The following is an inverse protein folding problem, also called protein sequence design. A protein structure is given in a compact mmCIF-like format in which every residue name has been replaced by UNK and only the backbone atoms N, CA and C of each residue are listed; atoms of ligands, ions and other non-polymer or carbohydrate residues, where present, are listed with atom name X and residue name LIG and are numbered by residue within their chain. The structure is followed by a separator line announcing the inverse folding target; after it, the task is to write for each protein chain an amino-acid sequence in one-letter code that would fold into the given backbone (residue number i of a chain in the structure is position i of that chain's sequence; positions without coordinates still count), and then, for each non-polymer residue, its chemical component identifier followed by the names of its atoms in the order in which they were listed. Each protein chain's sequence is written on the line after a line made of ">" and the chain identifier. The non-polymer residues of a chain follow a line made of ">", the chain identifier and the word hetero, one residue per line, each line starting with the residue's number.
data_IF_563480539240
#
_entry.id   IF_563480539240
#
_cell.length_a   1.000
_cell.length_b   1.000
_cell.length_c   1.000
_cell.angle_alpha   90.00
_cell.angle_beta   90.00
_cell.angle_gamma   90.00
#
_symmetry.space_group_name_H-M   'P 1'
#
loop_
_entity.id
_entity.type
_entity.pdbx_description
1 polymer ?
#
# COMPACT_ATOMS: atom_id res chain seq x y z
N UNK A 1 51.20 16.57 -55.12
CA UNK A 1 51.06 16.53 -54.10
C UNK A 1 49.14 16.77 -53.06
N UNK A 2 48.56 17.02 -53.95
CA UNK A 2 47.56 17.76 -53.76
C UNK A 2 46.23 16.40 -53.95
N UNK A 3 46.35 15.82 -54.84
CA UNK A 3 45.52 14.29 -54.85
C UNK A 3 45.62 13.76 -53.18
N UNK A 4 46.52 13.64 -52.87
CA UNK A 4 46.74 12.28 -51.89
C UNK A 4 46.71 13.14 -50.21
N UNK A 5 46.40 14.58 -50.61
CA UNK A 5 45.85 15.67 -49.30
C UNK A 5 44.55 15.72 -49.28
N UNK A 6 43.56 15.45 -50.62
CA UNK A 6 42.42 15.39 -50.82
C UNK A 6 41.55 13.96 -49.92
N UNK A 7 42.16 13.04 -50.31
CA UNK A 7 42.00 11.47 -50.14
C UNK A 7 42.05 11.25 -48.97
N UNK A 8 43.08 11.78 -48.24
CA UNK A 8 43.55 11.84 -46.81
C UNK A 8 42.23 12.31 -45.76
N UNK A 9 41.69 13.53 -46.32
CA UNK A 9 40.33 14.27 -45.76
C UNK A 9 39.36 13.70 -45.95
N UNK A 10 39.24 12.90 -46.90
CA UNK A 10 37.95 12.22 -47.33
C UNK A 10 37.95 10.85 -46.29
N UNK A 11 39.04 10.40 -46.26
CA UNK A 11 39.05 9.09 -45.10
C UNK A 11 38.59 9.59 -43.96
N UNK A 12 39.61 10.62 -43.54
CA UNK A 12 39.77 11.55 -42.28
C UNK A 12 37.63 11.87 -41.92
N UNK A 13 36.71 12.27 -42.49
CA UNK A 13 35.89 12.55 -42.92
C UNK A 13 34.91 11.81 -42.76
N UNK A 14 34.67 10.47 -43.42
CA UNK A 14 33.81 9.38 -43.91
C UNK A 14 34.15 8.85 -42.36
N UNK A 15 35.75 8.09 -41.40
CA UNK A 15 35.99 7.60 -40.25
C UNK A 15 35.54 8.61 -39.08
N UNK A 16 35.23 9.77 -38.82
CA UNK A 16 34.58 10.80 -38.28
C UNK A 16 33.09 10.72 -38.16
N UNK A 17 32.67 10.52 -39.30
CA UNK A 17 30.54 10.35 -39.45
C UNK A 17 30.26 9.06 -39.07
N UNK A 18 31.51 7.73 -39.45
CA UNK A 18 31.19 6.24 -38.85
C UNK A 18 31.45 6.69 -37.62
N UNK A 19 32.33 7.23 -37.00
CA UNK A 19 32.36 7.01 -35.18
C UNK A 19 31.45 7.69 -34.54
N UNK A 20 30.52 8.81 -35.59
CA UNK A 20 29.72 9.88 -34.43
C UNK A 20 28.56 8.81 -34.72
N UNK A 21 28.46 8.07 -35.93
CA UNK A 21 26.71 7.09 -35.79
C UNK A 21 27.27 6.09 -34.71
N UNK A 22 28.48 5.45 -34.72
CA UNK A 22 28.86 4.66 -33.80
C UNK A 22 28.48 4.86 -32.17
N UNK A 23 29.07 6.11 -32.04
CA UNK A 23 28.77 7.20 -30.97
C UNK A 23 26.94 7.01 -30.74
N UNK A 24 26.54 7.52 -31.63
CA UNK A 24 24.73 7.42 -31.07
C UNK A 24 23.87 6.03 -31.01
N UNK A 25 24.75 5.47 -31.79
CA UNK A 25 24.05 3.88 -31.65
C UNK A 25 24.67 3.57 -30.29
N UNK A 26 25.72 3.76 -29.36
CA UNK A 26 26.03 3.14 -28.67
C UNK A 26 25.63 3.94 -27.44
N UNK A 27 25.24 5.54 -27.47
CA UNK A 27 24.55 6.19 -26.00
C UNK A 27 23.07 5.96 -26.66
N UNK A 28 22.29 5.38 -27.48
CA UNK A 28 21.11 4.88 -27.76
C UNK A 28 20.95 3.63 -27.09
N UNK A 29 21.91 2.42 -27.47
CA UNK A 29 21.95 1.05 -26.71
C UNK A 29 22.22 1.30 -25.08
N UNK A 30 23.34 2.55 -24.65
CA UNK A 30 23.46 2.32 -23.06
C UNK A 30 22.25 3.02 -22.31
N UNK A 31 21.06 4.20 -23.27
CA UNK A 31 20.21 4.49 -22.73
C UNK A 31 18.61 3.39 -22.92
N UNK A 32 18.51 2.54 -23.50
CA UNK A 32 17.71 1.92 -23.84
C UNK A 32 18.19 0.45 -22.36
N UNK A 33 19.87 0.01 -22.46
CA UNK A 33 19.71 -1.02 -21.37
C UNK A 33 20.01 -0.43 -20.06
N UNK A 34 20.25 0.90 -19.60
CA UNK A 34 20.13 1.42 -18.73
C UNK A 34 19.03 1.86 -17.97
N UNK A 35 17.83 2.05 -18.86
CA UNK A 35 16.60 2.04 -18.30
C UNK A 35 15.70 0.77 -17.75
N UNK A 36 16.55 -0.53 -18.42
CA UNK A 36 15.90 -1.46 -18.36
C UNK A 36 16.91 -2.20 -16.75
N UNK A 37 18.21 -1.78 -16.69
CA UNK A 37 18.73 -2.16 -14.87
C UNK A 37 18.11 -1.14 -14.16
N UNK A 38 17.16 -0.75 -13.61
CA UNK A 38 16.84 0.23 -12.85
C UNK A 38 16.64 -0.59 -12.17
N UNK A 39 16.98 -0.29 -10.53
CA UNK A 39 16.62 -0.94 -9.61
C UNK A 39 15.54 -0.39 -8.94
N UNK A 40 14.27 -1.22 -8.54
CA UNK A 40 13.61 -0.87 -7.47
C UNK A 40 13.32 0.58 -6.61
N UNK A 41 12.51 1.05 -6.46
CA UNK A 41 12.30 2.26 -5.83
C UNK A 41 12.64 1.82 -4.07
N UNK A 42 13.38 2.34 -3.37
CA UNK A 42 13.12 2.35 -2.18
C UNK A 42 11.78 2.56 -1.58
N UNK A 43 11.50 1.95 -0.31
CA UNK A 43 10.03 2.47 0.23
C UNK A 43 10.06 3.46 0.87
N UNK A 44 9.22 4.37 0.54
CA UNK A 44 8.78 5.80 1.56
C UNK A 44 7.03 5.52 1.90
N UNK A 45 7.26 5.71 3.24
CA UNK A 45 6.10 5.47 3.81
C UNK A 45 5.01 6.75 3.93
N UNK A 46 3.81 5.93 2.92
CA UNK A 46 2.85 6.46 2.33
C UNK A 46 2.45 7.77 2.62
N UNK A 47 2.19 7.68 4.21
CA UNK A 47 1.47 8.48 5.59
C UNK A 47 2.17 9.84 5.44
N UNK A 48 2.91 9.90 4.62
CA UNK A 48 4.01 11.56 4.70
C UNK A 48 3.58 12.05 3.57
N UNK A 49 3.12 11.36 2.64
CA UNK A 49 3.33 11.79 1.25
C UNK A 49 1.76 12.62 0.80
N UNK A 50 1.33 13.10 1.77
CA UNK A 50 -0.55 13.63 1.91
C UNK A 50 -0.13 15.29 2.07
N UNK A 51 -0.50 15.61 0.42
CA UNK A 51 0.00 17.13 0.14
C UNK A 51 -1.33 18.15 1.05
N UNK A 52 -1.20 17.87 1.98
CA UNK A 52 -2.38 19.26 2.84
C UNK A 52 -3.22 20.28 2.11
N UNK A 53 -2.04 20.93 1.01
CA UNK A 53 -2.90 22.37 0.50
C UNK A 53 -3.63 21.54 -0.64
N UNK A 54 -4.10 20.45 -1.15
CA UNK A 54 -4.55 19.99 -2.09
C UNK A 54 -5.49 18.74 -1.83
N UNK A 55 -5.80 18.73 -0.95
CA UNK A 55 -6.76 17.79 0.21
C UNK A 55 -8.18 18.79 0.00
N UNK A 56 -9.39 18.59 -0.83
CA UNK A 56 -10.29 18.92 -0.40
C UNK A 56 -10.94 18.58 0.73
N UNK A 57 -11.95 19.50 1.42
CA UNK A 57 -11.69 19.20 3.20
C UNK A 57 -13.29 18.93 3.11
N UNK A 58 -14.12 19.08 1.94
CA UNK A 58 -15.61 18.53 2.01
C UNK A 58 -15.71 16.95 1.72
N UNK A 59 -14.35 16.14 1.00
CA UNK A 59 -14.26 14.80 0.83
C UNK A 59 -13.28 14.20 1.89
N UNK A 60 -13.08 14.53 2.46
CA UNK A 60 -11.54 14.21 3.29
C UNK A 60 -12.07 13.62 4.74
N UNK A 61 -13.14 14.52 5.13
CA UNK A 61 -14.19 14.66 6.23
C UNK A 61 -15.45 14.08 6.56
N UNK A 62 -14.94 13.20 5.51
CA UNK A 62 -16.62 12.72 6.15
C UNK A 62 -16.69 11.33 6.32
N UNK A 63 -15.06 10.68 6.44
CA UNK A 63 -15.22 9.44 7.82
C UNK A 63 -15.42 10.26 8.93
N UNK A 64 -15.57 11.13 9.31
CA UNK A 64 -15.01 12.40 10.66
C UNK A 64 -16.87 12.18 11.01
N UNK A 65 -17.64 12.73 9.89
CA UNK A 65 -19.09 12.66 9.94
C UNK A 65 -19.69 11.21 9.73
N UNK A 66 -19.13 9.83 9.89
CA UNK A 66 -19.36 9.18 9.68
C UNK A 66 -19.90 8.18 8.87
N UNK A 67 -19.48 8.56 7.56
CA UNK A 67 -19.23 8.00 6.16
C UNK A 67 -18.12 7.02 6.42
N UNK A 68 -18.71 5.49 6.24
CA UNK A 68 -17.86 4.73 5.91
C UNK A 68 -16.73 5.20 4.76
N UNK A 69 -15.30 4.25 5.30
CA UNK A 69 -14.12 4.89 4.12
C UNK A 69 -14.05 4.63 2.91
N UNK A 70 -14.83 3.61 2.76
CA UNK A 70 -14.84 2.75 1.32
C UNK A 70 -16.13 3.87 0.45
N UNK A 71 -17.28 4.35 0.79
CA UNK A 71 -17.81 5.03 0.24
C UNK A 71 -17.55 6.73 0.07
N UNK A 72 -16.54 7.25 1.28
CA UNK A 72 -15.74 8.46 1.30
C UNK A 72 -15.06 8.36 0.31
N UNK A 73 -14.03 7.26 -0.01
CA UNK A 73 -13.16 7.21 -1.10
C UNK A 73 -13.82 7.31 -2.60
N UNK A 74 -14.71 6.67 -2.59
CA UNK A 74 -15.77 6.63 -3.92
C UNK A 74 -16.29 7.65 -4.10
N UNK A 75 -16.65 8.38 -3.12
CA UNK A 75 -17.02 9.84 -3.32
C UNK A 75 -16.14 10.99 -4.00
N UNK A 76 -14.82 10.71 -3.31
CA UNK A 76 -13.36 11.50 -3.11
C UNK A 76 -13.06 10.95 -5.07
N UNK A 77 -12.98 10.03 -5.61
CA UNK A 77 -12.79 9.59 -6.62
C UNK A 77 -13.70 9.76 -7.79
N UNK A 78 -15.00 9.56 -7.71
CA UNK A 78 -16.00 10.30 -8.32
C UNK A 78 -16.13 11.80 -8.80
N UNK A 79 -15.49 12.50 -7.83
CA UNK A 79 -15.81 14.17 -8.18
C UNK A 79 -13.97 14.48 -8.67
N UNK A 80 -13.16 13.33 -8.95
CA UNK A 80 -11.73 13.28 -9.04
C UNK A 80 -10.96 14.33 -8.06
N UNK A 81 -11.36 14.19 -6.92
CA UNK A 81 -10.68 14.38 -6.22
C UNK A 81 -9.56 13.67 -4.93
N UNK A 82 -8.69 13.78 -5.87
CA UNK A 82 -7.37 11.90 -6.12
C UNK A 82 -6.84 12.12 -5.15
N UNK A 83 -6.17 13.60 -4.12
CA UNK A 83 -5.58 13.49 -3.21
C UNK A 83 -6.42 13.10 -1.63
N UNK A 84 -7.55 14.21 -1.83
CA UNK A 84 -8.70 13.49 -0.98
C UNK A 84 -8.80 11.93 -0.97
N UNK A 85 -9.02 11.14 -2.45
CA UNK A 85 -9.49 10.02 -2.10
C UNK A 85 -7.94 9.41 -1.45
N UNK A 86 -6.62 9.56 -1.46
CA UNK A 86 -5.37 9.05 -1.33
C UNK A 86 -5.16 9.53 0.21
N UNK A 87 -5.58 10.51 0.56
CA UNK A 87 -5.83 10.63 1.86
C UNK A 87 -6.67 10.28 2.99
N UNK A 88 -7.78 9.40 2.19
CA UNK A 88 -9.17 8.86 3.38
C UNK A 88 -8.71 7.27 2.91
N UNK A 89 -7.93 7.10 1.85
CA UNK A 89 -7.39 5.19 1.39
C UNK A 89 -6.16 5.34 2.30
N UNK A 90 -5.12 5.92 2.72
CA UNK A 90 -3.99 5.72 3.31
C UNK A 90 -3.94 5.47 4.96
N UNK A 91 -5.11 6.44 5.79
CA UNK A 91 -5.54 6.01 7.20
C UNK A 91 -6.66 5.64 7.40
N UNK A 92 -7.04 4.63 5.68
CA UNK A 92 -8.30 3.73 6.76
C UNK A 92 -8.16 2.74 6.94
N UNK A 93 -8.57 2.10 8.08
CA UNK A 93 -8.53 0.89 9.09
C UNK A 93 -9.32 -0.60 8.99
N UNK A 94 -10.65 0.55 7.81
CA UNK A 94 -11.77 -0.87 7.69
C UNK A 94 -12.02 -1.50 6.48
N UNK A 95 -10.67 -1.29 5.68
CA UNK A 95 -10.81 -1.95 4.60
C UNK A 95 -9.76 -3.41 4.34
N UNK A 96 -10.18 -3.92 4.01
CA UNK A 96 -10.15 -5.64 3.80
C UNK A 96 -8.83 -5.52 2.85
N UNK A 97 -7.67 -6.54 2.75
CA UNK A 97 -6.56 -6.02 1.58
C UNK A 97 -6.78 -6.18 0.13
N UNK A 98 -7.55 -6.88 -0.16
CA UNK A 98 -8.30 -6.85 -1.28
C UNK A 98 -8.65 -5.66 -1.89
N UNK A 99 -9.76 -4.92 -1.42
CA UNK A 99 -10.47 -3.90 -1.18
C UNK A 99 -9.23 -2.53 -1.63
N UNK A 100 -8.68 -2.83 -0.19
CA UNK A 100 -7.21 -1.94 0.16
C UNK A 100 -6.51 -1.52 -1.70
N UNK A 101 -5.98 -3.02 -1.77
CA UNK A 101 -5.41 -3.39 -3.04
C UNK A 101 -5.93 -2.68 -3.80
N UNK A 102 -7.50 -2.83 -4.70
CA UNK A 102 -7.94 -2.35 -5.39
C UNK A 102 -7.89 -1.00 -5.76
N UNK A 103 -8.28 -0.13 -4.59
CA UNK A 103 -8.41 1.20 -4.52
C UNK A 103 -6.96 2.12 -4.85
N UNK A 104 -6.14 1.16 -4.36
CA UNK A 104 -5.08 1.38 -4.98
C UNK A 104 -4.18 1.54 -6.44
N UNK A 105 -4.44 0.45 -7.05
CA UNK A 105 -4.65 0.34 -8.48
C UNK A 105 -5.70 1.46 -8.88
N UNK A 106 -6.61 1.61 -8.80
CA UNK A 106 -7.48 2.39 -8.98
C UNK A 106 -7.59 3.81 -9.13
N UNK A 107 -6.65 4.03 -7.65
CA UNK A 107 -6.07 5.71 -7.87
C UNK A 107 -5.00 6.55 -8.28
N UNK A 108 -4.11 4.76 -8.42
CA UNK A 108 -2.57 4.87 -9.52
C UNK A 108 -2.99 5.30 -10.49
N UNK A 109 -4.25 4.33 -10.98
CA UNK A 109 -4.93 4.72 -12.85
C UNK A 109 -5.23 5.97 -12.77
N UNK A 110 -5.70 7.04 -11.98
CA UNK A 110 -6.67 8.44 -11.98
C UNK A 110 -5.29 9.05 -12.24
N UNK A 111 -4.22 8.73 -11.47
CA UNK A 111 -2.83 9.69 -11.09
C UNK A 111 -2.13 9.95 -12.62
N UNK A 112 -2.44 8.50 -12.94
CA UNK A 112 -1.59 8.36 -14.34
C UNK A 112 -2.47 8.72 -15.75
N UNK A 113 -3.93 8.82 -15.36
CA UNK A 113 -4.52 9.38 -16.36
C UNK A 113 -4.46 11.17 -16.25
N UNK A 114 -3.88 11.61 -15.04
CA UNK A 114 -3.89 13.09 -14.47
C UNK A 114 -2.43 13.62 -14.83
N UNK A 115 -0.95 12.68 -15.24
CA UNK A 115 -0.13 12.92 -15.77
C UNK A 115 0.57 12.78 -14.23
N UNK A 116 0.09 12.92 -13.35
CA UNK A 116 0.98 12.20 -11.83
C UNK A 116 1.86 11.29 -11.95
N UNK A 117 3.24 11.05 -12.36
CA UNK A 117 3.70 9.91 -13.04
C UNK A 117 4.20 9.53 -11.06
N UNK A 118 4.59 10.16 -10.39
CA UNK A 118 5.09 9.58 -9.04
C UNK A 118 4.48 8.94 -7.92
N UNK A 119 3.34 9.98 -8.30
CA UNK A 119 1.82 9.31 -7.67
C UNK A 119 0.80 8.10 -7.90
N UNK A 120 0.84 7.98 -8.83
CA UNK A 120 0.73 6.97 -10.04
C UNK A 120 1.59 5.74 -9.61
N UNK A 121 2.99 5.76 -9.72
CA UNK A 121 4.19 4.83 -9.02
C UNK A 121 4.10 4.62 -7.88
N UNK A 122 3.40 5.35 -6.93
CA UNK A 122 3.87 4.84 -5.40
C UNK A 122 2.14 4.08 -5.03
N UNK A 123 1.18 4.75 -5.60
CA UNK A 123 -0.25 3.72 -5.51
C UNK A 123 0.36 2.34 -6.48
N UNK A 124 0.62 2.50 -7.45
CA UNK A 124 0.64 1.15 -7.76
C UNK A 124 1.74 0.36 -6.69
N UNK A 125 3.12 0.66 -6.37
CA UNK A 125 3.53 0.12 -5.40
C UNK A 125 3.12 -0.28 -4.11
N UNK A 126 2.40 0.44 -3.83
CA UNK A 126 1.62 0.22 -2.13
C UNK A 126 1.05 -0.79 -2.74
N UNK A 127 -0.06 -1.16 -3.78
CA UNK A 127 -0.92 -1.62 -4.25
C UNK A 127 -0.56 -3.33 -4.01
N UNK A 128 1.08 -3.25 -4.66
CA UNK A 128 1.79 -4.61 -4.89
C UNK A 128 2.26 -4.77 -3.16
N UNK A 129 2.66 -3.76 -2.83
CA UNK A 129 3.01 -4.43 -1.34
C UNK A 129 1.94 -5.09 0.00
N UNK A 130 0.50 -4.34 -0.21
CA UNK A 130 -0.35 -5.32 0.24
C UNK A 130 -0.86 -6.68 -0.62
N UNK A 131 -0.76 -6.94 -2.06
CA UNK A 131 -0.62 -8.31 -2.50
C UNK A 131 0.65 -8.91 -1.98
N UNK A 132 2.24 -8.60 -1.76
CA UNK A 132 2.66 -9.25 -1.37
C UNK A 132 2.73 -9.76 0.26
N UNK A 133 2.70 -8.66 0.90
CA UNK A 133 2.74 -9.58 2.66
C UNK A 133 1.16 -9.70 3.06
N UNK A 134 -0.10 -9.53 2.51
CA UNK A 134 -1.55 -9.59 2.99
C UNK A 134 -1.06 -11.09 2.98
N UNK A 135 -1.63 -11.61 4.11
CA UNK A 135 -1.93 -12.89 4.60
C UNK A 135 -2.99 -13.99 4.57
N UNK A 136 -4.51 -12.75 3.58
CA UNK A 136 -5.27 -13.31 3.66
C UNK A 136 -6.22 -13.43 2.21
N UNK A 137 -5.60 -12.29 1.45
CA UNK A 137 -5.24 -12.58 0.01
C UNK A 137 -5.38 -13.89 -0.60
N UNK A 138 -6.61 -14.67 -1.50
CA UNK A 138 -6.11 -15.35 -2.54
C UNK A 138 -5.26 -15.39 -3.27
N UNK A 139 -4.73 -16.55 -3.38
CA UNK A 139 -3.50 -16.55 -4.60
C UNK A 139 -3.81 -15.62 -6.37
N UNK A 140 -5.46 -16.05 -6.46
CA UNK A 140 -5.93 -15.32 -7.81
C UNK A 140 -5.93 -13.65 -7.88
N UNK A 141 -6.42 -13.34 -6.04
CA UNK A 141 -6.51 -12.02 -6.40
C UNK A 141 -5.17 -11.24 -6.42
N UNK A 142 -4.37 -12.01 -4.97
CA UNK A 142 -2.81 -12.01 -5.16
C UNK A 142 -2.31 -11.41 -6.46
N UNK A 143 -2.31 -12.92 -7.51
CA UNK A 143 -1.50 -12.78 -8.75
C UNK A 143 -2.00 -11.54 -10.00
N UNK A 144 -3.68 -11.72 -9.82
CA UNK A 144 -3.96 -10.06 -10.41
C UNK A 144 -3.39 -8.23 -10.03
N UNK A 145 -3.48 -8.50 -8.75
CA UNK A 145 -3.08 -7.75 -8.43
C UNK A 145 -1.47 -7.16 -8.95
N UNK A 146 -0.26 -8.01 -8.28
CA UNK A 146 0.52 -8.02 -8.74
C UNK A 146 0.94 -7.92 -10.29
N UNK A 147 -0.04 -8.01 -11.23
CA UNK A 147 0.22 -8.14 -12.54
C UNK A 147 -0.46 -6.62 -12.88
N UNK A 148 -1.42 -6.21 -12.37
CA UNK A 148 -2.28 -4.44 -12.20
C UNK A 148 -1.25 -3.86 -12.37
N UNK A 149 -0.46 -4.16 -10.54
CA UNK A 149 0.50 -3.14 -10.44
C UNK A 149 1.97 -3.18 -11.54
N UNK A 150 2.32 -4.15 -11.36
CA UNK A 150 3.18 -4.23 -12.90
C UNK A 150 3.10 -3.42 -13.79
N UNK A 151 2.04 -3.86 -14.72
CA UNK A 151 1.54 -3.55 -15.62
C UNK A 151 1.39 -1.70 -15.29
N UNK A 152 0.91 -1.11 -14.68
CA UNK A 152 0.82 0.39 -14.05
C UNK A 152 2.04 0.90 -13.68
N UNK A 153 2.63 0.19 -12.86
CA UNK A 153 4.86 0.87 -13.07
C UNK A 153 5.28 0.95 -14.14
N UNK A 154 4.63 -0.80 -14.98
CA UNK A 154 5.43 -0.06 -16.47
C UNK A 154 5.00 1.31 -17.59
N UNK A 155 3.76 1.61 -17.30
CA UNK A 155 3.32 2.64 -17.73
C UNK A 155 4.22 3.89 -17.74
N UNK A 156 4.05 3.59 -16.09
CA UNK A 156 4.64 5.34 -15.22
C UNK A 156 6.26 4.96 -15.28
N UNK A 157 6.80 4.43 -16.37
CA UNK A 157 8.14 4.29 -16.65
C UNK A 157 8.73 3.37 -15.20
N UNK A 158 8.35 3.26 -13.89
CA UNK A 158 8.69 2.23 -12.54
C UNK A 158 9.64 1.00 -13.12
N UNK A 159 10.42 0.90 -14.16
CA UNK A 159 10.85 -0.34 -14.46
C UNK A 159 11.62 -1.39 -13.89
N UNK A 160 12.19 -0.86 -12.47
CA UNK A 160 12.16 -1.73 -11.98
C UNK A 160 11.27 -2.43 -10.71
N UNK A 161 10.80 -1.56 -10.46
CA UNK A 161 9.29 -2.00 -9.64
C UNK A 161 8.47 -2.60 -10.29
N UNK A 162 8.29 -2.30 -11.89
CA UNK A 162 7.25 -3.44 -12.30
C UNK A 162 7.89 -4.55 -12.48
N UNK A 163 9.08 -4.55 -13.19
CA UNK A 163 9.67 -6.02 -12.91
C UNK A 163 9.36 -7.05 -11.39
N UNK A 164 9.66 -6.16 -10.85
CA UNK A 164 9.49 -7.07 -9.34
C UNK A 164 8.11 -7.69 -8.91
N UNK A 165 7.22 -6.62 -9.65
CA UNK A 165 6.09 -6.91 -9.19
C UNK A 165 5.67 -8.34 -10.78
N UNK A 166 5.91 -7.60 -11.73
CA UNK A 166 5.60 -9.08 -12.44
C UNK A 166 6.31 -10.40 -12.01
N UNK A 167 7.56 -10.47 -12.06
CA UNK A 167 8.29 -11.53 -11.38
C UNK A 167 7.81 -12.47 -10.17
N UNK A 168 7.07 -11.63 -9.33
CA UNK A 168 6.01 -12.22 -8.33
C UNK A 168 4.80 -12.96 -8.91
N UNK A 169 3.89 -11.95 -9.73
CA UNK A 169 2.74 -12.11 -10.52
C UNK A 169 3.05 -13.63 -10.92
N UNK A 170 4.73 -13.96 -11.61
CA UNK A 170 4.85 -14.95 -12.44
C UNK A 170 4.54 -15.94 -11.44
N UNK A 171 5.58 -15.42 -10.10
CA UNK A 171 5.52 -17.18 -9.16
C UNK A 171 4.32 -17.40 -8.58
N UNK A 172 3.59 -16.39 -8.31
CA UNK A 172 2.70 -16.78 -7.53
C UNK A 172 1.16 -17.58 -9.08
N UNK A 173 1.92 -17.43 -9.71
CA UNK A 173 0.84 -18.49 -11.09
C UNK A 173 1.79 -19.74 -11.37
N UNK A 174 2.80 -19.94 -11.07
CA UNK A 174 3.54 -20.64 -11.86
C UNK A 174 3.26 -21.57 -10.55
N UNK A 175 3.94 -21.55 -9.30
CA UNK A 175 3.83 -21.87 -7.91
C UNK A 175 2.52 -22.48 -7.06
N UNK A 176 1.44 -21.66 -7.32
CA UNK A 176 0.35 -22.01 -6.49
C UNK A 176 -0.28 -23.09 -7.15
N UNK A 177 -0.85 -23.77 -6.14
CA UNK A 177 -2.02 -25.34 -6.50
C UNK A 177 -3.28 -24.91 -6.45
N UNK A 178 -3.81 -23.38 -6.01
CA UNK A 178 -4.89 -22.91 -6.20
C UNK A 178 -5.65 -22.83 -7.00
N UNK A 179 -4.85 -22.15 -8.36
CA UNK A 179 -4.95 -21.80 -9.67
C UNK A 179 -5.46 -22.84 -10.82
N UNK A 180 -6.53 -22.42 -11.45
CA UNK A 180 -6.68 -23.42 -12.32
C UNK A 180 -5.91 -22.66 -13.61
N UNK A 181 -5.76 -23.70 -14.34
CA UNK A 181 -5.62 -23.67 -15.90
C UNK A 181 -5.80 -22.31 -16.25
N UNK A 182 -7.50 -22.07 -16.29
CA UNK A 182 -7.89 -20.77 -17.20
C UNK A 182 -7.17 -19.47 -16.41
N UNK A 183 -6.94 -19.23 -15.16
CA UNK A 183 -6.65 -18.32 -14.28
C UNK A 183 -5.12 -18.70 -14.99
N UNK A 184 -4.36 -19.14 -14.77
CA UNK A 184 -3.04 -19.00 -15.46
C UNK A 184 -2.30 -18.91 -16.79
N UNK A 185 -3.53 -19.24 -17.52
CA UNK A 185 -3.26 -18.51 -18.72
C UNK A 185 -4.03 -16.94 -19.15
N UNK A 186 -4.95 -16.35 -18.24
CA UNK A 186 -5.16 -15.29 -18.22
C UNK A 186 -4.29 -14.02 -17.65
N UNK A 187 -2.91 -14.75 -16.31
CA UNK A 187 -2.27 -14.47 -16.28
C UNK A 187 -0.73 -14.10 -16.56
N UNK A 188 -0.46 -15.24 -17.71
CA UNK A 188 0.31 -15.76 -18.56
C UNK A 188 0.49 -14.39 -19.89
N UNK A 189 -1.17 -14.00 -20.40
CA UNK A 189 -1.06 -12.97 -21.38
C UNK A 189 -0.87 -12.03 -21.19
N UNK A 190 -1.20 -11.50 -19.49
CA UNK A 190 -0.65 -10.33 -19.48
C UNK A 190 0.67 -10.07 -19.19
N UNK A 191 1.18 -10.71 -18.45
CA UNK A 191 2.78 -11.13 -17.93
C UNK A 191 3.33 -11.21 -19.41
N UNK A 192 2.64 -11.70 -20.72
CA UNK A 192 3.76 -11.71 -21.96
C UNK A 192 3.54 -10.30 -22.85
N UNK A 193 2.62 -9.80 -22.55
CA UNK A 193 2.16 -8.05 -22.81
C UNK A 193 3.22 -7.01 -22.10
N UNK A 194 3.21 -7.40 -20.58
CA UNK A 194 4.07 -6.53 -19.95
C UNK A 194 5.56 -6.19 -19.88
N UNK A 195 6.20 -7.58 -19.93
CA UNK A 195 7.25 -8.08 -19.95
C UNK A 195 7.87 -7.74 -21.49
N UNK A 196 6.74 -7.75 -22.11
CA UNK A 196 7.48 -7.62 -23.92
C UNK A 196 7.47 -6.00 -23.63
N UNK A 197 6.74 -5.38 -23.26
CA UNK A 197 6.50 -3.61 -22.83
C UNK A 197 7.98 -3.35 -22.06
N UNK A 198 8.21 -3.86 -21.21
CA UNK A 198 9.51 -4.00 -20.10
C UNK A 198 10.67 -4.09 -20.65
N UNK A 199 10.38 -4.63 -22.49
CA UNK A 199 11.59 -5.18 -23.21
C UNK A 199 12.23 -6.52 -22.89
N UNK A 200 11.38 -7.35 -21.58
CA UNK A 200 11.95 -8.77 -21.49
C UNK A 200 11.98 -9.77 -22.72
N UNK A 201 12.62 -10.70 -22.72
CA UNK A 201 12.74 -11.95 -23.78
C UNK A 201 11.40 -12.75 -22.93
N UNK A 202 11.32 -13.87 -23.86
CA UNK A 202 10.02 -14.90 -24.01
C UNK A 202 10.76 -15.60 -22.51
N UNK A 203 12.58 -15.78 -22.27
CA UNK A 203 12.59 -16.56 -20.83
C UNK A 203 12.11 -16.64 -19.82
N UNK A 204 11.30 -14.81 -19.82
CA UNK A 204 10.30 -14.94 -18.02
C UNK A 204 9.62 -15.23 -18.27
N UNK A 205 8.78 -16.19 -19.13
CA UNK A 205 8.06 -16.39 -19.29
C UNK A 205 7.47 -17.75 -19.73
N UNK A 206 8.68 -18.24 -20.27
CA UNK A 206 7.72 -19.41 -21.05
C UNK A 206 8.01 -20.98 -20.18
N UNK A 207 8.60 -20.81 -19.02
CA UNK A 207 8.24 -21.73 -17.72
C UNK A 207 6.95 -21.63 -18.10
N UNK A 208 6.47 -20.69 -17.64
CA UNK A 208 5.10 -20.65 -17.11
C UNK A 208 3.77 -21.04 -18.12
N UNK A 209 4.32 -20.73 -19.49
CA UNK A 209 3.46 -21.08 -20.91
C UNK A 209 3.67 -22.87 -21.09
N UNK A 210 4.81 -23.57 -20.86
CA UNK A 210 5.26 -25.00 -20.91
C UNK A 210 4.20 -25.13 -19.91
N UNK A 211 4.02 -24.62 -18.23
CA UNK A 211 3.39 -25.38 -17.22
C UNK A 211 1.95 -25.57 -17.87
N UNK A 212 1.29 -24.02 -18.30
CA UNK A 212 0.03 -24.08 -18.71
C UNK A 212 -0.18 -25.19 -19.95
N UNK A 213 0.38 -25.16 -20.67
CA UNK A 213 0.28 -26.38 -21.89
C UNK A 213 0.27 -27.33 -21.45
N UNK A 214 0.92 -27.98 -20.32
CA UNK A 214 0.83 -29.34 -19.37
C UNK A 214 -0.66 -29.83 -19.20
N UNK A 215 -1.23 -28.29 -18.77
CA UNK A 215 -2.36 -28.93 -17.95
C UNK A 215 -2.34 -29.56 -16.55
N UNK A 216 -1.96 -28.92 -15.71
CA UNK A 216 -1.88 -29.59 -14.73
C UNK A 216 -3.31 -29.17 -13.84
N UNK A 217 -4.03 -29.70 -13.00
CA UNK A 217 -4.94 -29.73 -12.22
C UNK A 217 -5.22 -29.14 -10.82
N UNK A 218 -5.60 -28.07 -10.77
CA UNK A 218 -6.09 -26.91 -9.60
C UNK A 218 -6.21 -28.04 -8.33
N UNK A 219 -6.03 -27.87 -7.16
CA UNK A 219 -6.04 -28.10 -5.81
C UNK A 219 -7.05 -27.71 -5.39
N UNK A 220 -8.54 -27.78 -5.43
CA UNK A 220 -9.24 -26.97 -4.50
C UNK A 220 -10.00 -26.90 -3.41
N UNK A 221 -9.00 -27.20 -2.36
CA UNK A 221 -8.73 -27.04 -1.16
C UNK A 221 -8.78 -25.03 -1.25
N UNK A 222 -9.27 -24.93 -0.22
CA UNK A 222 -9.08 -23.32 -0.20
C UNK A 222 -8.27 -23.13 0.60
N UNK A 223 -7.58 -21.65 0.20
CA UNK A 223 -6.34 -21.05 1.15
C UNK A 223 -7.30 -21.33 2.55
N UNK A 224 -6.96 -21.45 3.33
CA UNK A 224 -7.35 -21.69 4.80
C UNK A 224 -6.48 -20.49 5.51
N UNK A 225 -5.82 -19.64 5.13
CA UNK A 225 -4.71 -18.52 6.07
C UNK A 225 -5.88 -18.83 7.41
N UNK A 226 -5.30 -18.97 8.70
CA UNK A 226 -5.85 -18.47 10.30
C UNK A 226 -6.20 -17.20 9.80
N UNK A 227 -7.06 -16.56 9.49
CA UNK A 227 -7.79 -14.92 9.79
C UNK A 227 -7.98 -14.97 11.38
N UNK A 228 -7.01 -13.59 11.69
CA UNK A 228 -7.56 -13.39 13.29
C UNK A 228 -8.49 -12.36 13.28
N UNK A 229 -9.93 -12.76 13.89
CA UNK A 229 -10.93 -12.31 13.55
C UNK A 229 -11.21 -11.59 14.99
N UNK A 230 -11.27 -10.21 14.66
CA UNK A 230 -11.30 -9.12 15.78
C UNK A 230 -12.56 -9.20 16.28
N UNK A 231 -12.77 -9.62 17.72
CA UNK A 231 -13.60 -9.74 18.72
C UNK A 231 -14.67 -8.22 18.64
N UNK A 232 -16.27 -8.47 18.85
CA UNK A 232 -16.92 -7.72 18.56
C UNK A 232 -16.34 -6.85 19.89
N UNK A 233 -16.50 -5.14 19.82
CA UNK A 233 -16.24 -4.59 20.37
C UNK A 233 -17.49 -4.18 21.72
N UNK A 234 -17.71 -4.13 23.07
CA UNK A 234 -18.29 -3.93 24.19
C UNK A 234 -19.13 -2.22 23.63
N UNK A 235 -20.64 -2.39 23.52
CA UNK A 235 -21.24 -1.52 23.56
C UNK A 235 -20.60 -0.23 24.60
N UNK A 236 -20.38 0.83 24.54
CA UNK A 236 -20.19 1.35 25.30
C UNK A 236 -21.45 3.19 25.17
N UNK A 237 -22.14 3.38 26.26
CA UNK A 237 -22.50 4.82 25.45
C UNK A 237 -22.18 6.10 25.52
N UNK A 238 -21.04 6.23 26.70
CA UNK A 238 -20.44 7.63 26.33
C UNK A 238 -19.39 7.92 24.78
N UNK A 239 -18.75 6.69 24.95
CA UNK A 239 -18.27 6.66 23.40
C UNK A 239 -18.92 6.78 21.73
N UNK A 240 -20.18 6.17 22.21
CA UNK A 240 -21.49 6.36 21.48
C UNK A 240 -22.13 8.15 20.97
N UNK A 241 -21.90 8.43 22.27
CA UNK A 241 -22.72 10.08 22.28
C UNK A 241 -21.46 10.58 22.02
N UNK A 242 -20.39 10.57 22.58
CA UNK A 242 -19.20 11.20 21.90
C UNK A 242 -18.91 11.15 20.12
N UNK A 243 -19.19 10.16 19.86
CA UNK A 243 -18.79 9.73 18.61
C UNK A 243 -19.68 10.76 17.73
N UNK A 244 -21.46 10.54 17.87
CA UNK A 244 -22.26 11.05 17.14
C UNK A 244 -22.48 12.91 17.54
N UNK A 245 -21.31 13.38 18.76
CA UNK A 245 -21.42 14.51 18.94
C UNK A 245 -20.24 15.39 17.93
N UNK A 246 -19.02 14.53 17.78
CA UNK A 246 -18.25 15.12 16.52
C UNK A 246 -18.87 14.91 15.00
N UNK A 247 -20.10 13.69 15.01
CA UNK A 247 -20.22 13.78 13.50
C UNK A 247 -21.49 14.59 13.38
N UNK A 248 -22.21 15.15 14.43
CA UNK A 248 -22.72 16.48 14.18
C UNK A 248 -22.18 17.35 13.67
N UNK A 249 -21.12 17.88 14.44
CA UNK A 249 -19.96 18.51 14.42
C UNK A 249 -19.50 19.10 12.97
N UNK A 250 -19.02 17.96 12.79
CA UNK A 250 -18.83 17.41 11.29
C UNK A 250 -19.37 18.28 9.96
N UNK A 251 -20.62 17.36 10.36
CA UNK A 251 -22.40 18.13 9.53
C UNK A 251 -22.41 19.42 9.15
N UNK A 252 -21.99 20.30 10.17
CA UNK A 252 -22.64 21.60 10.45
C UNK A 252 -20.99 21.79 9.69
N UNK A 253 -19.52 21.46 9.30
CA UNK A 253 -18.53 21.90 8.74
C UNK A 253 -18.75 22.03 7.07
N UNK A 254 -19.23 20.41 7.09
CA UNK A 254 -19.79 20.16 5.61
C UNK A 254 -20.54 20.78 4.69
N UNK A 255 -21.87 21.30 5.46
CA UNK A 255 -22.74 22.13 4.78
C UNK A 255 -22.09 23.53 4.54
N UNK A 256 -21.13 23.58 4.81
CA UNK A 256 -20.39 25.02 4.57
C UNK A 256 -19.23 25.28 3.62
N UNK A 257 -18.85 23.74 3.39
CA UNK A 257 -17.61 23.50 2.38
C UNK A 257 -18.57 23.37 1.04
N UNK A 258 -20.14 23.05 0.87
CA UNK A 258 -20.50 23.33 -0.66
C UNK A 258 -20.24 24.44 -0.95
N UNK A 259 -19.95 24.86 -2.45
CA UNK A 259 -19.73 26.40 -3.09
C UNK A 259 -21.13 26.86 -2.75
N UNK A 260 -21.46 28.36 -2.79
CA UNK A 260 -20.23 28.86 -3.07
C UNK A 260 -19.27 28.82 -1.74
N UNK A 261 -19.90 28.29 -0.52
CA UNK A 261 -19.01 28.39 0.84
C UNK A 261 -17.83 27.67 0.55
N UNK A 262 -16.60 28.07 0.86
CA UNK A 262 -15.38 26.69 1.17
C UNK A 262 -14.42 26.70 1.94
N UNK A 263 -14.72 27.78 2.83
CA UNK A 263 -13.78 28.07 4.20
C UNK A 263 -14.96 27.82 5.65
N UNK A 264 -14.79 26.83 6.43
CA UNK A 264 -15.65 27.40 7.65
C UNK A 264 -15.23 28.09 8.50
N UNK A 265 -16.21 28.81 9.19
CA UNK A 265 -15.88 29.79 10.24
C UNK A 265 -14.84 29.17 11.04
N UNK A 266 -13.90 30.01 11.97
CA UNK A 266 -13.71 29.81 13.12
C UNK A 266 -14.46 28.90 14.17
N UNK A 267 -15.50 29.39 13.88
CA UNK A 267 -16.43 29.08 15.42
C UNK A 267 -16.94 27.60 15.01
N UNK A 268 -16.98 27.32 13.94
CA UNK A 268 -17.67 26.25 13.56
C UNK A 268 -16.57 24.96 13.58
N UNK A 269 -15.21 25.29 13.38
CA UNK A 269 -13.89 24.66 13.54
C UNK A 269 -13.61 24.38 15.00
N UNK A 270 -13.98 25.83 15.56
CA UNK A 270 -13.57 25.46 17.62
C UNK A 270 -15.09 24.08 17.69
N UNK A 271 -16.26 24.26 17.52
CA UNK A 271 -16.93 23.34 18.03
C UNK A 271 -16.39 21.89 17.37
N UNK A 272 -16.35 21.59 16.45
CA UNK A 272 -15.82 20.15 15.78
C UNK A 272 -14.69 20.35 16.68
N UNK A 273 -13.22 21.13 16.94
CA UNK A 273 -12.38 20.87 17.98
C UNK A 273 -12.83 20.29 19.42
N UNK A 274 -13.65 20.96 19.90
CA UNK A 274 -13.98 20.28 21.06
C UNK A 274 -14.61 18.81 21.12
N UNK A 275 -15.51 18.89 20.35
CA UNK A 275 -16.09 17.31 20.08
C UNK A 275 -15.07 16.22 19.95
N UNK A 276 -14.00 16.71 18.79
CA UNK A 276 -12.67 15.78 18.55
C UNK A 276 -12.23 15.70 19.72
N UNK A 277 -11.48 16.31 21.30
CA UNK A 277 -11.12 16.49 22.51
C UNK A 277 -12.04 15.85 23.27
N UNK A 278 -13.05 15.86 23.03
CA UNK A 278 -14.20 15.34 24.22
C UNK A 278 -14.14 13.52 24.17
N UNK A 279 -14.44 13.57 22.35
CA UNK A 279 -14.47 12.05 22.16
C UNK A 279 -13.15 11.63 22.66
N UNK A 280 -11.69 12.03 22.30
CA UNK A 280 -10.31 11.45 22.89
C UNK A 280 -10.88 11.17 23.92
N UNK A 281 -11.17 11.94 25.12
CA UNK A 281 -11.08 11.95 26.89
C UNK A 281 -11.86 11.16 27.02
N UNK A 282 -13.04 10.27 26.32
CA UNK A 282 -13.84 9.21 26.65
C UNK A 282 -13.31 8.01 26.31
N UNK A 283 -12.95 7.90 24.80
CA UNK A 283 -11.69 6.85 24.52
C UNK A 283 -10.56 6.56 24.93
N UNK A 284 -10.05 7.41 25.64
CA UNK A 284 -8.74 7.16 26.14
C UNK A 284 -9.02 6.42 28.05
N UNK A 285 -10.33 6.76 28.25
CA UNK A 285 -11.04 6.21 29.21
C UNK A 285 -11.47 4.56 29.35
N UNK A 286 -12.33 4.81 27.83
CA UNK A 286 -13.00 3.38 27.47
C UNK A 286 -11.70 2.31 26.99
N UNK A 287 -10.53 2.81 26.73
CA UNK A 287 -9.61 1.81 25.79
C UNK A 287 -8.16 2.12 26.31
N UNK A 288 -8.43 3.02 27.19
CA UNK A 288 -6.97 3.11 27.79
C UNK A 288 -6.38 1.57 28.62
N UNK A 289 -5.03 1.70 28.63
CA UNK A 289 -4.74 0.36 29.67
C UNK A 289 -5.03 -0.08 30.79
N UNK A 290 -5.74 0.65 31.62
CA UNK A 290 -6.41 0.29 32.97
C UNK A 290 -7.64 -0.62 32.15
N UNK A 291 -8.47 -0.09 31.36
CA UNK A 291 -9.78 -1.10 30.74
C UNK A 291 -9.43 -2.30 30.12
N UNK A 292 -7.97 -1.93 29.24
CA UNK A 292 -7.62 -3.33 28.58
C UNK A 292 -7.13 -4.26 29.43
N UNK A 293 -6.23 -4.15 30.49
CA UNK A 293 -5.41 -4.78 31.58
C UNK A 293 -7.20 -5.38 32.54
N UNK A 294 -7.92 -4.76 32.76
CA UNK A 294 -9.21 -5.07 33.71
C UNK A 294 -10.04 -6.46 32.71
N UNK A 295 -10.37 -6.22 32.09
CA UNK A 295 -11.07 -7.16 30.79
C UNK A 295 -10.59 -8.32 30.37
N UNK A 296 -11.52 -9.18 30.30
CA UNK A 296 -11.23 -10.66 29.22
C UNK A 296 -10.73 -11.00 28.14
N UNK A 297 -9.46 -11.44 27.28
CA UNK A 297 -8.81 -11.47 26.65
C UNK A 297 -9.39 -11.32 25.27
N UNK A 298 -10.91 -11.59 24.89
CA UNK A 298 -11.60 -11.02 23.70
C UNK A 298 -11.63 -9.68 23.82
N UNK A 299 -12.13 -9.36 24.69
CA UNK A 299 -12.12 -7.66 24.94
C UNK A 299 -11.00 -6.53 25.21
N UNK A 300 -10.11 -7.53 25.80
CA UNK A 300 -8.86 -6.78 25.45
C UNK A 300 -8.23 -6.56 24.23
N UNK A 301 -8.25 -7.49 23.21
CA UNK A 301 -8.08 -7.66 21.64
C UNK A 301 -8.92 -6.57 21.14
N UNK A 302 -10.60 -6.66 21.08
CA UNK A 302 -11.43 -5.64 21.13
C UNK A 302 -10.64 -3.97 21.10
N UNK A 303 -10.94 -3.71 22.73
CA UNK A 303 -10.47 -2.39 23.08
C UNK A 303 -9.34 -1.58 22.15
N UNK A 304 -8.35 -2.74 22.05
CA UNK A 304 -7.19 -2.42 22.28
C UNK A 304 -6.37 -2.13 20.25
N UNK A 305 -7.85 -2.86 19.15
CA UNK A 305 -8.18 -3.02 18.02
C UNK A 305 -8.21 -0.88 18.12
N UNK A 306 -9.68 -0.86 18.73
CA UNK A 306 -10.20 0.13 18.92
C UNK A 306 -9.26 1.26 18.46
N UNK A 307 -8.37 1.16 19.93
CA UNK A 307 -7.61 2.52 20.46
C UNK A 307 -6.60 2.43 19.29
N UNK A 308 -6.17 1.52 18.57
CA UNK A 308 -5.17 1.65 17.05
C UNK A 308 -6.40 2.03 16.13
N UNK A 309 -7.38 2.32 15.86
CA UNK A 309 -8.48 2.57 15.27
C UNK A 309 -8.73 4.61 14.87
N UNK A 310 -8.58 4.50 16.66
CA UNK A 310 -8.57 5.60 16.86
C UNK A 310 -7.12 6.49 16.82
N UNK A 311 -6.39 6.31 17.11
CA UNK A 311 -5.26 6.77 17.30
C UNK A 311 -4.34 7.53 15.77
N UNK A 312 -5.22 6.51 15.10
CA UNK A 312 -4.73 6.12 13.46
C UNK A 312 -5.98 7.80 12.93
N UNK A 313 -7.03 7.71 13.42
CA UNK A 313 -7.64 8.94 12.76
C UNK A 313 -6.88 9.94 13.53
N UNK A 314 -7.08 10.09 14.91
CA UNK A 314 -5.96 11.25 15.56
C UNK A 314 -4.72 12.07 14.84
N UNK A 315 -3.76 11.07 14.39
CA UNK A 315 -2.66 10.95 13.40
C UNK A 315 -3.11 11.72 11.97
N UNK A 316 -4.30 11.15 11.27
CA UNK A 316 -4.46 11.49 9.93
C UNK A 316 -4.93 13.39 10.19
N UNK A 317 -5.99 13.46 11.51
CA UNK A 317 -6.06 15.01 11.92
C UNK A 317 -4.63 15.67 12.15
N UNK A 318 -3.84 15.00 13.19
CA UNK A 318 -2.49 16.14 13.82
C UNK A 318 -1.79 16.53 12.50
N UNK A 319 -1.56 15.45 11.49
CA UNK A 319 -0.78 15.78 10.15
C UNK A 319 -2.05 16.79 8.49
N UNK A 320 -3.03 17.38 9.48
CA UNK A 320 -3.47 18.03 8.63
C UNK A 320 -4.67 17.41 6.99
N UNK A 321 -4.39 15.44 7.47
CA UNK A 321 -4.94 15.28 5.94
C UNK A 321 -6.02 15.04 5.97
N UNK A 322 -6.85 16.11 6.76
CA UNK A 322 -8.51 16.26 6.43
C UNK A 322 -7.93 17.21 5.16
N UNK A 323 -7.47 18.09 5.04
CA UNK A 323 -7.10 19.50 4.13
C UNK A 323 -7.41 20.81 5.36
N UNK A 324 -8.00 20.70 6.31
CA UNK A 324 -8.09 21.82 7.38
C UNK A 324 -6.73 21.47 8.47
N UNK A 325 -6.99 22.64 9.21
CA UNK A 325 -6.25 22.93 10.80
C UNK A 325 -7.52 22.50 11.63
N UNK A 326 -8.05 21.15 12.28
CA UNK A 326 -9.33 20.92 13.03
C UNK A 326 -8.58 21.28 14.62
N UNK A 327 -6.98 20.36 15.21
CA UNK A 327 -7.15 20.60 16.34
C UNK A 327 -5.37 20.66 16.80
N UNK A 328 -5.53 22.05 16.69
CA UNK A 328 -3.87 22.37 16.54
C UNK A 328 -2.87 21.81 17.49
N UNK A 329 -3.09 21.74 19.24
CA UNK A 329 -2.60 20.85 19.80
C UNK A 329 -2.46 19.44 19.63
N UNK A 330 -3.17 19.17 19.09
CA UNK A 330 -2.74 17.15 18.04
C UNK A 330 -1.16 17.68 17.14
N UNK A 331 -1.45 18.30 16.46
CA UNK A 331 -1.05 18.90 15.31
C UNK A 331 0.52 19.34 15.66
N UNK A 332 0.74 19.64 17.03
CA UNK A 332 2.13 20.55 18.02
C UNK A 332 2.06 18.70 18.27
N UNK A 333 1.30 18.01 18.44
CA UNK A 333 1.80 17.10 19.08
C UNK A 333 1.89 15.68 18.51
N UNK A 334 1.56 15.74 16.69
CA UNK A 334 2.11 14.66 15.92
C UNK A 334 2.98 13.55 16.26
N UNK A 335 4.71 13.65 16.70
CA UNK A 335 5.51 12.91 16.86
C UNK A 335 4.67 12.08 18.36
N UNK A 336 3.95 12.66 19.23
CA UNK A 336 3.66 11.98 20.75
C UNK A 336 2.83 11.04 19.92
N UNK A 337 1.61 11.25 19.28
CA UNK A 337 0.36 10.57 18.76
C UNK A 337 1.07 9.55 17.83
N UNK A 338 2.27 9.63 17.45
CA UNK A 338 2.72 8.84 16.81
C UNK A 338 3.83 7.72 17.62
N UNK A 339 4.08 8.14 18.64
CA UNK A 339 5.02 7.19 19.90
C UNK A 339 3.26 6.43 20.31
N UNK A 340 2.24 7.18 20.72
CA UNK A 340 1.33 6.15 21.53
C UNK A 340 0.64 5.29 20.29
N UNK A 341 0.52 5.63 18.80
CA UNK A 341 -0.15 4.35 18.00
C UNK A 341 1.33 3.17 18.19
N UNK A 342 2.45 3.27 17.94
CA UNK A 342 3.25 2.57 17.58
C UNK A 342 3.25 1.55 19.21
N UNK A 343 2.78 1.96 20.08
CA UNK A 343 2.91 1.48 21.36
C UNK A 343 1.54 0.75 21.26
N UNK A 344 0.62 1.62 20.71
CA UNK A 344 -1.07 0.84 20.98
C UNK A 344 -0.44 -0.76 19.98
N UNK A 345 -0.14 -0.74 18.87
CA UNK A 345 0.30 -1.46 17.56
C UNK A 345 0.83 -2.62 18.45
N UNK A 346 2.16 -2.48 18.92
CA UNK A 346 2.97 -3.40 19.85
C UNK A 346 1.82 -4.32 20.90
N UNK A 347 0.98 -3.36 22.37
CA UNK A 347 -0.09 -4.00 22.23
C UNK A 347 -0.74 -5.05 21.71
N UNK A 348 -1.22 -4.01 20.55
CA UNK A 348 -2.48 -5.43 19.82
C UNK A 348 -1.73 -6.49 19.53
N UNK A 349 -0.68 -6.45 18.82
CA UNK A 349 0.21 -7.86 18.33
C UNK A 349 0.17 -8.73 19.38
N UNK A 350 0.52 -8.43 20.65
CA UNK A 350 0.95 -9.14 21.90
C UNK A 350 -0.10 -10.02 22.00
N UNK A 351 -1.68 -8.88 22.10
CA UNK A 351 -2.77 -9.81 22.56
C UNK A 351 -3.39 -10.32 21.33
N UNK A 352 -3.10 -10.08 20.05
CA UNK A 352 -3.60 -11.10 18.93
C UNK A 352 -2.51 -12.41 18.92
N UNK A 353 -1.17 -12.20 19.33
CA UNK A 353 -0.60 -14.17 19.47
C UNK A 353 -1.16 -14.22 20.32
N UNK A 354 -1.84 -13.77 21.63
CA UNK A 354 -2.00 -14.62 22.64
C UNK A 354 -3.61 -15.17 22.55
N UNK A 355 -4.01 -14.65 21.69
CA UNK A 355 -5.86 -14.63 21.48
C UNK A 355 -6.04 -15.76 20.08
N UNK A 356 -5.30 -15.76 19.39
CA UNK A 356 -5.02 -16.59 17.88
C UNK A 356 -4.35 -17.69 18.15
N UNK A 357 -3.22 -17.88 18.98
CA UNK A 357 -2.20 -19.14 19.28
C UNK A 357 -0.81 -19.36 18.21
N UNK A 358 -0.30 -20.09 18.19
CA UNK A 358 1.04 -20.13 17.87
C UNK A 358 0.65 -20.88 16.00
N UNK A 359 -0.86 -21.37 15.96
CA UNK A 359 -0.99 -21.19 14.49
C UNK A 359 -0.87 -20.35 13.77
N UNK A 360 -1.37 -19.38 14.41
CA UNK A 360 -1.47 -18.15 13.60
C UNK A 360 -0.24 -16.92 13.66
N UNK A 361 1.18 -17.26 13.97
CA UNK A 361 2.19 -16.42 14.24
C UNK A 361 3.05 -15.95 12.47
N UNK A 362 2.40 -16.71 11.78
CA UNK A 362 2.92 -16.30 10.27
C UNK A 362 2.12 -15.74 9.57
N UNK A 363 0.97 -15.25 10.29
CA UNK A 363 0.05 -14.42 9.54
C UNK A 363 -0.11 -13.09 10.23
N UNK A 364 0.35 -13.33 11.10
CA UNK A 364 0.55 -12.22 12.61
C UNK A 364 1.59 -11.57 12.54
N UNK A 365 2.87 -12.16 11.49
CA UNK A 365 4.27 -11.43 11.18
C UNK A 365 3.82 -10.74 10.01
N UNK A 366 2.81 -11.23 9.21
CA UNK A 366 2.74 -10.83 7.82
C UNK A 366 1.63 -9.37 7.80
N UNK A 367 0.84 -9.45 8.69
CA UNK A 367 0.15 -8.50 9.00
C UNK A 367 0.54 -7.50 9.44
N UNK A 368 1.70 -7.48 10.67
CA UNK A 368 2.38 -6.49 11.29
C UNK A 368 3.46 -5.82 10.32
N UNK A 369 4.03 -6.56 8.97
CA UNK A 369 4.88 -6.10 8.21
C UNK A 369 3.98 -5.42 7.55
N UNK A 370 2.67 -5.70 7.00
CA UNK A 370 1.69 -4.44 6.02
C UNK A 370 1.69 -3.43 6.48
N UNK A 371 1.10 -3.42 7.92
CA UNK A 371 0.85 -2.26 8.46
C UNK A 371 1.82 -1.27 8.62
N UNK A 372 3.09 -2.15 9.12
CA UNK A 372 4.16 -1.10 8.70
C UNK A 372 4.54 -0.39 7.87
N UNK A 373 4.46 -1.44 6.43
CA UNK A 373 4.60 -0.71 4.76
C UNK A 373 3.75 0.13 4.34
N UNK A 374 2.09 0.19 5.16
CA UNK A 374 1.06 0.95 4.65
C UNK A 374 1.58 2.40 5.70
N UNK A 375 2.54 2.22 6.59
CA UNK A 375 2.89 3.84 7.78
C UNK A 375 1.75 4.15 9.21
N UNK A 376 0.97 2.44 8.78
CA UNK A 376 -0.01 2.67 10.15
C UNK A 376 0.20 2.18 11.41
N UNK A 377 1.13 1.48 11.30
CA UNK A 377 1.83 0.58 12.40
C UNK A 377 3.67 1.82 12.29
N UNK A 378 3.35 3.22 13.31
CA UNK A 378 4.94 4.00 13.10
C UNK A 378 6.31 2.89 13.58
N UNK A 379 7.36 3.84 13.25
CA UNK A 379 8.73 2.84 13.13
C UNK A 379 8.39 1.48 13.71
N UNK A 380 7.70 0.42 12.85
CA UNK A 380 7.35 -0.86 13.08
C UNK A 380 9.10 -1.31 12.94
N UNK A 381 8.77 -2.44 13.91
CA UNK A 381 10.23 -3.22 14.09
C UNK A 381 10.64 -4.12 13.22
N UNK A 382 10.71 -3.86 11.62
CA UNK A 382 10.54 -4.34 10.22
C UNK A 382 11.78 -5.38 10.68
N UNK A 383 12.98 -5.50 11.11
CA UNK A 383 14.10 -6.16 11.27
C UNK A 383 14.02 -7.25 12.27
N UNK A 384 13.10 -7.43 13.48
CA UNK A 384 12.91 -8.14 14.05
C UNK A 384 11.76 -8.95 13.45
N UNK A 385 10.97 -8.68 12.87
CA UNK A 385 9.91 -9.32 12.41
C UNK A 385 10.24 -10.08 10.69
N UNK A 386 11.36 -10.01 10.28
CA UNK A 386 12.08 -10.55 8.98
C UNK A 386 12.37 -11.94 9.39
N UNK A 387 13.75 -11.25 11.00
CA UNK A 387 14.11 -12.45 11.79
C UNK A 387 13.13 -13.33 11.61
N UNK A 388 12.25 -13.08 12.45
CA UNK A 388 10.98 -14.47 13.08
C UNK A 388 10.34 -14.59 11.68
N UNK A 389 10.16 -13.95 10.47
CA UNK A 389 9.50 -14.58 9.70
C UNK A 389 10.16 -15.59 8.53
N UNK A 390 11.15 -15.73 8.17
CA UNK A 390 12.53 -16.13 7.84
C UNK A 390 12.52 -17.74 8.86
N UNK A 391 12.55 -17.42 10.10
CA UNK A 391 11.88 -18.62 11.15
C UNK A 391 11.15 -19.93 10.77
N UNK A 392 9.91 -19.07 10.88
CA UNK A 392 8.61 -19.17 10.37
C UNK A 392 8.00 -19.72 9.40
N UNK A 393 8.92 -19.50 8.35
CA UNK A 393 8.41 -19.31 6.87
C UNK A 393 9.28 -21.09 6.47
N UNK A 394 10.19 -21.14 7.09
CA UNK A 394 11.21 -22.22 7.19
C UNK A 394 10.41 -23.38 7.27
N UNK A 395 9.72 -23.70 8.10
CA UNK A 395 8.58 -24.42 9.19
C UNK A 395 7.73 -24.73 8.23
N UNK A 396 7.06 -23.90 7.61
CA UNK A 396 5.54 -23.77 6.57
C UNK A 396 5.75 -24.38 5.54
N UNK A 397 4.98 -25.53 5.01
CA UNK A 397 4.64 -26.13 3.71
C UNK A 397 3.94 -25.73 2.71
N UNK A 398 3.87 -24.21 2.81
CA UNK A 398 3.53 -23.71 1.45
C UNK A 398 4.52 -23.57 0.40
N UNK A 399 3.92 -23.79 -0.80
CA UNK A 399 4.88 -23.45 -1.83
C UNK A 399 5.78 -21.91 -2.04
N UNK A 400 4.38 -21.21 -1.82
CA UNK A 400 5.27 -19.44 -2.08
C UNK A 400 5.56 -19.63 -0.90
N UNK A 401 6.96 -19.02 -0.57
CA UNK A 401 7.89 -18.70 0.86
C UNK A 401 8.05 -16.87 0.37
N UNK A 402 7.84 -15.67 1.50
CA UNK A 402 7.61 -14.60 1.26
C UNK A 402 9.38 -14.59 1.75
N UNK A 403 10.13 -13.75 0.84
CA UNK A 403 11.70 -13.57 1.47
C UNK A 403 12.15 -12.20 1.05
N UNK A 404 12.93 -11.15 1.73
CA UNK A 404 13.31 -10.40 1.87
C UNK A 404 14.47 -10.21 0.41
N UNK A 405 14.73 -9.47 -0.07
CA UNK A 405 15.55 -8.91 -0.88
C UNK A 405 16.40 -7.65 -0.24
N UNK A 406 17.77 -7.83 -0.11
CA UNK A 406 18.33 -6.44 0.11
C UNK A 406 19.32 -6.02 -0.85
N UNK A 407 18.77 -4.54 -1.75
CA UNK A 407 19.40 -4.30 -3.01
C UNK A 407 19.52 -2.77 -2.51
N UNK A 408 21.03 -2.13 -2.83
CA UNK A 408 20.91 -0.72 -2.02
C UNK A 408 20.79 0.17 -1.16
N UNK A 409 21.24 -1.02 -0.20
CA UNK A 409 20.05 -0.76 1.44
C UNK A 409 18.99 -0.54 1.33
N UNK A 410 18.07 -0.75 0.52
CA UNK A 410 16.81 -1.25 0.40
C UNK A 410 16.22 -2.58 0.73
N UNK A 411 15.10 -2.52 1.69
CA UNK A 411 14.72 -3.76 2.00
C UNK A 411 13.39 -3.75 1.20
N UNK A 412 13.17 -5.01 0.07
CA UNK A 412 12.00 -5.44 -0.73
C UNK A 412 11.24 -6.71 -0.30
N UNK A 413 10.64 -6.90 -0.02
CA UNK A 413 9.21 -8.28 0.34
C UNK A 413 8.81 -8.57 -0.69
N UNK A 414 9.47 -10.13 -1.30
CA UNK A 414 8.91 -10.93 -2.52
C UNK A 414 8.30 -12.24 -2.42
N UNK A 415 7.56 -12.83 -3.01
CA UNK A 415 6.96 -14.03 -2.74
C UNK A 415 7.74 -14.73 -3.93
N UNK A 416 7.97 -16.06 -3.50
CA UNK A 416 8.95 -16.93 -4.24
C UNK A 416 8.83 -18.25 -3.82
N UNK A 417 8.79 -18.65 -5.34
CA UNK A 417 8.29 -20.28 -5.18
C UNK A 417 9.89 -20.87 -4.38
N UNK A 418 8.92 -22.68 -3.53
CA UNK A 418 10.00 -23.44 -2.97
C UNK A 418 10.56 -23.95 -4.05
N UNK A 419 12.26 -24.01 -4.87
CA UNK A 419 12.65 -24.77 -5.60
C UNK A 419 12.78 -26.81 -5.46
#
# INVERSE_FOLDING_TARGET
>A
MQKARSWLLTILGVGALLLGIIGLVSIGAYALTSKRQSSPTPWRDPTIVARGRSIAPDMALLPLAGVDDEEAISRALSANELDSAYSVLVYSTSLSDSERAGRWLLLGQRYQESGERERAGQCYRTAAEVATLSPVMTDLARAQTLLRAGTGLAAVQAYGDAELACDQAHDVAFYSPHLTQAHRQQILQGLQTTYAALGQGEEKWLDLARMVTSGQAAMPQPQQATVVTVPPLPVNAEVAEAEAARQAATEKVLVVLVPPQREPSKYLLNILAEALQAEDQVKQRAYGDEAIAAADLPTQVALAHARVVWLTLKLKVARRATGLSLVPDWEAQEAGIRDQLRAAYETLYKLYARYAGDEAQLTLIRQQLLAGRLGLYPDCPEEALVSELQAASAQSASPLRLKVLTQQEARYFVLTGKP
#
